data_IF_238224679701
#
_entry.id   IF_238224679701
#
_cell.length_a   1.000
_cell.length_b   1.000
_cell.length_c   1.000
_cell.angle_alpha   90.00
_cell.angle_beta   90.00
_cell.angle_gamma   90.00
#
_symmetry.space_group_name_H-M   'P 1'
#
loop_
_entity.id
_entity.type
_entity.pdbx_description
1 polymer ?
#
# COMPACT_ATOMS: atom_id res chain seq x y z
N UNK A 1 -29.19 -6.54 42.28
CA UNK A 1 -29.52 -6.12 40.92
C UNK A 1 -30.44 -5.73 41.27
N UNK A 2 -31.20 -4.62 41.54
CA UNK A 2 -32.46 -4.13 41.23
C UNK A 2 -32.90 -2.87 40.33
N UNK A 3 -34.35 -3.39 39.93
CA UNK A 3 -34.72 -3.04 38.71
C UNK A 3 -34.31 -1.04 38.18
N UNK A 4 -34.32 -0.12 39.76
CA UNK A 4 -33.98 1.25 39.91
C UNK A 4 -33.12 1.30 39.75
N UNK A 5 -31.82 0.47 39.58
CA UNK A 5 -30.17 0.74 39.33
C UNK A 5 -29.84 0.19 37.89
N UNK A 6 -30.72 -0.10 36.32
CA UNK A 6 -30.66 0.07 35.43
C UNK A 6 -30.79 0.95 35.20
N UNK A 7 -30.39 1.53 34.19
CA UNK A 7 -29.57 3.17 33.70
C UNK A 7 -29.43 4.26 34.79
N UNK A 8 -28.73 4.00 35.60
CA UNK A 8 -27.50 5.15 36.38
C UNK A 8 -26.36 4.91 35.85
N UNK A 9 -25.35 5.99 35.09
CA UNK A 9 -24.53 5.84 34.77
C UNK A 9 -23.60 5.25 35.57
N UNK A 10 -22.50 4.33 35.12
CA UNK A 10 -21.69 3.22 35.73
C UNK A 10 -20.65 4.36 35.97
N UNK A 11 -20.49 4.39 37.60
CA UNK A 11 -19.10 5.16 37.91
C UNK A 11 -17.79 4.19 37.55
N UNK A 12 -17.17 4.55 36.33
CA UNK A 12 -16.05 3.84 36.42
C UNK A 12 -15.07 4.74 36.43
N UNK A 13 -14.77 4.14 37.73
CA UNK A 13 -12.87 5.07 38.22
C UNK A 13 -12.40 5.22 36.98
N UNK A 14 -12.04 5.80 36.55
CA UNK A 14 -10.78 6.29 35.45
C UNK A 14 -10.06 7.02 35.90
N UNK A 15 -8.82 7.09 36.23
CA UNK A 15 -7.63 8.20 36.34
C UNK A 15 -7.75 9.32 35.36
N UNK A 16 -8.49 9.99 34.94
CA UNK A 16 -8.56 11.36 34.54
C UNK A 16 -7.95 12.34 34.92
N UNK A 17 -6.17 12.60 34.48
CA UNK A 17 -5.73 13.81 34.77
C UNK A 17 -6.81 15.02 34.38
N UNK A 18 -6.75 15.83 35.75
CA UNK A 18 -8.21 16.42 35.96
C UNK A 18 -7.59 17.69 34.87
N UNK A 19 -6.95 18.41 34.10
CA UNK A 19 -6.74 19.39 33.50
C UNK A 19 -6.88 19.63 32.05
N UNK A 20 -7.28 18.87 31.79
CA UNK A 20 -7.66 18.44 30.25
C UNK A 20 -9.07 18.40 29.78
N UNK A 21 -10.52 19.22 29.45
CA UNK A 21 -11.65 18.71 29.27
C UNK A 21 -11.54 18.33 27.94
N UNK A 22 -10.61 18.03 26.91
CA UNK A 22 -10.64 17.49 25.90
C UNK A 22 -10.04 15.94 25.95
N UNK A 23 -9.83 15.54 27.23
CA UNK A 23 -9.41 14.09 27.71
C UNK A 23 -10.14 13.43 28.14
N UNK A 24 -11.69 13.68 28.99
CA UNK A 24 -12.57 13.05 29.45
C UNK A 24 -12.91 11.86 28.37
N UNK A 25 -12.91 10.50 28.94
CA UNK A 25 -13.58 9.40 28.36
C UNK A 25 -14.93 9.22 28.07
N UNK A 26 -15.06 9.55 26.63
CA UNK A 26 -16.67 9.50 26.07
C UNK A 26 -17.13 7.59 26.86
N UNK A 27 -18.49 7.75 26.84
CA UNK A 27 -19.36 6.72 26.90
C UNK A 27 -19.05 6.21 26.05
N UNK A 28 -18.62 6.20 24.81
CA UNK A 28 -18.65 5.24 23.74
C UNK A 28 -16.92 4.64 23.94
N UNK A 29 -15.97 5.53 24.38
CA UNK A 29 -14.77 5.03 24.35
C UNK A 29 -14.87 4.28 25.71
N UNK A 30 -15.79 4.23 26.80
CA UNK A 30 -15.59 3.15 28.00
C UNK A 30 -16.24 1.83 27.52
N UNK A 31 -17.31 2.22 26.50
CA UNK A 31 -17.79 0.97 25.65
C UNK A 31 -17.27 -0.14 25.35
N UNK A 32 -16.63 0.72 24.33
CA UNK A 32 -15.40 0.03 23.18
C UNK A 32 -14.50 -0.83 24.16
N UNK A 33 -13.96 0.22 25.45
CA UNK A 33 -12.78 -0.75 26.13
C UNK A 33 -13.66 -1.70 26.55
N UNK A 34 -14.62 -1.67 27.67
CA UNK A 34 -15.31 -2.98 28.24
C UNK A 34 -15.70 -4.16 27.24
N UNK A 35 -15.96 -4.20 26.04
CA UNK A 35 -15.62 -4.95 25.04
C UNK A 35 -14.58 -5.09 24.47
N UNK A 36 -13.97 -4.70 24.63
CA UNK A 36 -12.26 -5.33 23.89
C UNK A 36 -12.01 -6.47 25.20
N UNK A 37 -11.80 -5.73 26.25
CA UNK A 37 -11.50 -6.73 27.64
C UNK A 37 -12.45 -8.16 27.80
N UNK A 38 -13.87 -7.94 27.57
CA UNK A 38 -14.86 -9.45 27.62
C UNK A 38 -14.17 -9.82 26.58
N UNK A 39 -14.16 -9.54 25.06
CA UNK A 39 -13.51 -10.52 23.93
C UNK A 39 -12.03 -10.98 24.57
N UNK A 40 -11.36 -10.43 25.27
CA UNK A 40 -9.81 -11.01 25.43
C UNK A 40 -10.39 -12.52 26.55
N UNK A 41 -11.25 -12.11 27.41
CA UNK A 41 -11.29 -12.96 28.43
C UNK A 41 -12.64 -14.07 28.00
N UNK A 42 -12.91 -13.58 26.90
CA UNK A 42 -13.59 -14.79 26.03
C UNK A 42 -12.79 -15.70 24.96
N UNK A 43 -11.34 -15.19 24.61
CA UNK A 43 -10.78 -15.69 23.77
C UNK A 43 -11.27 -15.43 22.39
N UNK A 44 -12.17 -14.23 22.13
CA UNK A 44 -12.51 -14.20 20.94
C UNK A 44 -11.72 -13.58 19.74
N UNK A 45 -11.33 -14.14 18.64
CA UNK A 45 -10.38 -13.71 18.05
C UNK A 45 -11.32 -13.04 16.91
N UNK A 46 -10.06 -11.53 16.65
CA UNK A 46 -10.30 -10.85 16.08
C UNK A 46 -10.60 -11.06 14.67
N UNK A 47 -11.73 -10.70 13.88
CA UNK A 47 -11.59 -10.95 12.42
C UNK A 47 -11.00 -9.85 12.03
N UNK A 48 -10.60 -10.45 10.83
CA UNK A 48 -9.50 -10.04 9.65
C UNK A 48 -10.21 -8.83 9.15
N UNK A 49 -9.37 -7.61 9.00
CA UNK A 49 -9.67 -5.94 8.05
C UNK A 49 -9.63 -7.02 7.29
N UNK A 50 -10.93 -6.10 6.63
CA UNK A 50 -10.90 -6.18 5.08
C UNK A 50 -10.08 -5.51 4.12
N UNK A 51 -9.96 -4.99 4.71
CA UNK A 51 -8.42 -3.83 4.03
C UNK A 51 -7.35 -4.40 4.45
N UNK A 52 -6.37 -4.48 3.50
CA UNK A 52 -4.82 -4.51 3.51
C UNK A 52 -4.41 -2.93 3.85
N UNK A 53 -3.44 -3.22 4.79
CA UNK A 53 -2.64 -1.75 4.75
C UNK A 53 -2.54 -1.24 3.54
N UNK A 54 -2.41 0.34 3.51
CA UNK A 54 -1.77 0.78 2.52
C UNK A 54 -0.70 0.25 1.76
N UNK A 55 -0.67 0.85 0.38
CA UNK A 55 0.46 0.30 0.09
C UNK A 55 1.75 1.24 0.47
N UNK A 56 3.07 0.85 0.57
CA UNK A 56 4.29 1.36 0.93
C UNK A 56 4.59 3.05 0.19
N UNK A 57 5.08 3.66 0.35
CA UNK A 57 5.26 5.30 -0.22
C UNK A 57 6.18 4.92 -1.42
N UNK A 58 7.15 3.77 -1.14
CA UNK A 58 8.15 3.73 -2.06
C UNK A 58 8.70 2.12 -2.23
N UNK A 59 8.27 1.28 -3.29
CA UNK A 59 8.83 0.00 -3.65
C UNK A 59 9.85 0.05 -4.37
N UNK A 60 10.77 -0.83 -4.17
CA UNK A 60 12.38 -0.78 -4.53
C UNK A 60 11.98 -1.78 -5.85
N UNK A 61 12.52 -2.03 -6.64
CA UNK A 61 12.41 -3.03 -7.89
C UNK A 61 13.00 -4.47 -7.38
N UNK A 62 13.87 -4.37 -6.62
CA UNK A 62 14.52 -5.31 -5.54
C UNK A 62 13.03 -6.46 -4.68
N UNK A 63 12.23 -5.27 -4.09
CA UNK A 63 11.20 -5.57 -3.59
C UNK A 63 10.05 -6.86 -4.61
N UNK A 64 10.30 -6.31 -6.33
CA UNK A 64 9.51 -6.80 -6.57
C UNK A 64 9.78 -8.51 -7.78
N UNK A 65 10.24 -9.36 -6.82
CA UNK A 65 11.28 -9.92 -7.10
C UNK A 65 10.73 -11.62 -7.22
N UNK A 66 9.94 -11.58 -8.47
CA UNK A 66 8.64 -12.54 -8.57
C UNK A 66 8.55 -12.94 -10.64
N UNK A 67 9.53 -12.54 -11.23
CA UNK A 67 9.66 -12.80 -12.44
C UNK A 67 10.55 -13.55 -12.92
N UNK A 68 10.15 -14.73 -13.14
CA UNK A 68 11.20 -15.51 -13.69
C UNK A 68 12.47 -15.29 -14.58
N UNK A 69 13.27 -15.41 -15.50
CA UNK A 69 14.52 -15.22 -16.83
C UNK A 69 13.38 -15.85 -17.58
N UNK A 70 13.27 -14.78 -18.43
CA UNK A 70 12.20 -15.64 -19.73
C UNK A 70 12.92 -16.96 -19.93
N UNK A 71 11.74 -17.76 -20.52
CA UNK A 71 11.96 -19.03 -20.92
C UNK A 71 11.77 -19.42 -21.95
N UNK A 72 12.13 -20.18 -23.06
CA UNK A 72 11.86 -20.19 -24.22
C UNK A 72 11.69 -19.09 -25.59
N UNK A 73 13.20 -18.70 -25.16
CA UNK A 73 13.63 -17.63 -26.25
C UNK A 73 12.59 -16.01 -26.26
N UNK A 74 11.92 -15.70 -24.97
CA UNK A 74 11.07 -14.91 -25.14
C UNK A 74 11.09 -14.22 -23.92
N UNK A 75 11.27 -12.68 -23.58
CA UNK A 75 11.51 -11.76 -22.92
C UNK A 75 11.08 -12.04 -21.36
N UNK A 76 11.32 -12.09 -20.52
CA UNK A 76 10.79 -11.60 -18.88
C UNK A 76 9.84 -10.90 -19.05
N UNK A 77 8.44 -10.92 -18.31
CA UNK A 77 7.72 -9.88 -18.45
C UNK A 77 8.56 -8.62 -17.21
N UNK A 78 8.11 -7.46 -17.43
CA UNK A 78 9.22 -6.21 -16.64
C UNK A 78 8.49 -5.78 -15.39
N UNK A 79 8.82 -5.97 -14.41
CA UNK A 79 8.41 -5.17 -13.47
C UNK A 79 8.10 -3.76 -13.03
N UNK A 80 7.71 -2.78 -12.66
CA UNK A 80 7.68 -1.86 -12.29
C UNK A 80 6.62 -1.03 -11.35
N UNK A 81 6.12 -1.88 -10.69
CA UNK A 81 5.56 -1.45 -9.23
C UNK A 81 4.49 -2.45 -9.00
N UNK A 82 4.21 -2.01 -7.97
CA UNK A 82 3.10 -3.26 -7.17
C UNK A 82 1.59 -2.72 -7.29
N UNK A 83 0.14 -3.27 -7.51
CA UNK A 83 -0.40 -3.28 -7.68
C UNK A 83 -1.71 -3.29 -6.64
N UNK A 84 -2.67 -2.65 -6.35
CA UNK A 84 -3.53 -3.32 -5.03
C UNK A 84 -4.64 -4.31 -6.06
N UNK A 85 -5.11 -5.19 -5.57
CA UNK A 85 -6.45 -6.07 -6.04
C UNK A 85 -7.29 -5.88 -4.86
N UNK A 86 -8.16 -4.87 -5.21
CA UNK A 86 -9.54 -4.58 -4.07
C UNK A 86 -10.44 -5.84 -3.66
N UNK A 87 -10.70 -6.22 -4.74
CA UNK A 87 -11.71 -7.65 -4.80
C UNK A 87 -11.32 -8.74 -4.36
N UNK A 88 -9.75 -8.45 -4.38
CA UNK A 88 -8.87 -10.36 -4.21
C UNK A 88 -8.45 -9.87 -2.44
N UNK A 89 -8.53 -8.69 -2.09
CA UNK A 89 -7.82 -8.21 -0.93
C UNK A 89 -6.21 -8.72 -1.05
N UNK A 90 -5.68 -8.44 -2.19
CA UNK A 90 -4.93 -9.21 -2.33
C UNK A 90 -3.55 -7.86 -3.32
N UNK A 91 -1.94 -8.22 -3.63
CA UNK A 91 -1.03 -7.06 -3.92
C UNK A 91 -0.76 -8.07 -4.96
N UNK A 92 -0.42 -7.29 -6.54
CA UNK A 92 0.42 -8.53 -7.32
C UNK A 92 1.22 -7.30 -7.97
N UNK A 93 2.60 -8.26 -8.42
CA UNK A 93 3.92 -7.23 -9.18
C UNK A 93 2.98 -6.69 -10.49
N UNK A 94 3.05 -5.27 -10.44
CA UNK A 94 2.74 -4.48 -11.94
C UNK A 94 3.73 -5.43 -12.99
N UNK A 95 3.12 -5.78 -14.24
CA UNK A 95 4.52 -6.10 -14.98
C UNK A 95 4.09 -5.56 -16.21
N UNK A 96 5.14 -5.03 -17.17
CA UNK A 96 4.80 -5.13 -19.04
C UNK A 96 5.33 -6.54 -19.43
N UNK A 97 4.33 -7.27 -20.29
CA UNK A 97 5.00 -7.92 -21.05
C UNK A 97 5.40 -7.33 -22.81
N UNK A 98 6.70 -7.49 -23.03
CA UNK A 98 7.36 -6.89 -24.13
C UNK A 98 6.74 -7.71 -25.39
N UNK A 99 6.67 -9.48 -25.48
CA UNK A 99 6.33 -9.72 -26.23
C UNK A 99 4.72 -10.27 -26.95
N UNK A 100 4.02 -9.77 -25.94
CA UNK A 100 2.64 -9.79 -26.37
C UNK A 100 1.88 -8.49 -26.33
N UNK A 101 2.26 -7.25 -25.70
CA UNK A 101 1.82 -6.19 -25.00
C UNK A 101 2.20 -4.84 -26.33
N UNK A 102 1.26 -4.61 -26.83
CA UNK A 102 1.22 -3.14 -27.74
C UNK A 102 1.96 -1.57 -26.91
N UNK A 103 2.25 -0.40 -27.87
CA UNK A 103 2.54 0.44 -27.14
C UNK A 103 2.21 0.78 -25.52
N UNK A 104 3.04 1.58 -24.60
CA UNK A 104 2.60 1.87 -23.50
C UNK A 104 2.61 3.09 -23.45
N UNK A 105 1.65 3.86 -22.64
CA UNK A 105 1.35 5.11 -22.77
C UNK A 105 1.22 5.56 -20.94
N UNK A 106 2.14 6.44 -20.65
CA UNK A 106 2.37 6.76 -18.88
C UNK A 106 2.09 8.44 -19.10
N UNK A 107 0.85 8.91 -18.32
CA UNK A 107 -0.12 9.99 -18.82
C UNK A 107 -0.32 10.33 -17.20
N UNK A 108 0.33 11.50 -16.49
CA UNK A 108 0.13 11.72 -15.43
C UNK A 108 0.45 13.47 -14.98
N UNK A 109 -0.02 14.53 -13.91
CA UNK A 109 -0.29 15.58 -13.92
C UNK A 109 1.61 15.41 -13.72
N UNK A 110 1.72 17.43 -13.22
CA UNK A 110 3.26 17.34 -12.82
C UNK A 110 3.70 16.67 -11.50
N UNK A 111 5.18 16.41 -11.41
CA UNK A 111 5.46 15.93 -10.04
C UNK A 111 4.51 14.34 -10.27
N UNK A 112 3.79 13.78 -11.15
CA UNK A 112 3.05 12.42 -10.89
C UNK A 112 3.89 11.26 -10.51
N UNK A 113 4.97 11.22 -11.11
CA UNK A 113 6.24 10.40 -11.08
C UNK A 113 6.25 9.54 -12.38
N UNK A 114 5.72 10.13 -13.34
CA UNK A 114 5.74 9.68 -14.92
C UNK A 114 7.40 9.68 -15.66
N UNK A 115 8.18 10.23 -14.71
CA UNK A 115 9.47 9.91 -14.96
C UNK A 115 10.14 8.95 -14.50
N UNK A 116 9.74 8.78 -13.34
CA UNK A 116 10.00 7.48 -12.08
C UNK A 116 9.94 6.13 -12.76
N UNK A 117 8.67 6.22 -13.47
CA UNK A 117 7.88 4.89 -14.43
C UNK A 117 8.95 4.57 -15.19
N UNK A 118 9.14 5.34 -15.80
CA UNK A 118 9.67 4.95 -17.27
C UNK A 118 11.59 5.15 -17.01
N UNK A 119 11.94 5.53 -15.74
CA UNK A 119 13.26 4.74 -15.51
C UNK A 119 12.83 3.46 -14.36
N UNK A 120 11.81 3.23 -13.99
CA UNK A 120 12.20 2.00 -13.16
C UNK A 120 11.82 0.66 -14.57
N UNK A 121 11.03 0.98 -15.20
CA UNK A 121 10.67 0.48 -16.15
C UNK A 121 12.19 -0.05 -17.27
N UNK A 122 12.89 1.08 -17.60
CA UNK A 122 14.11 0.85 -18.37
C UNK A 122 15.51 0.43 -17.37
N UNK A 123 15.37 0.99 -15.79
CA UNK A 123 16.06 -0.22 -14.87
C UNK A 123 16.11 -1.49 -14.66
N UNK A 124 14.73 -2.23 -14.68
CA UNK A 124 14.22 -3.52 -14.85
C UNK A 124 14.48 -4.37 -16.16
N UNK A 125 14.04 -3.37 -17.24
CA UNK A 125 14.99 -4.04 -18.43
C UNK A 125 16.47 -4.35 -18.49
N UNK A 126 17.11 -3.64 -18.13
CA UNK A 126 18.64 -3.18 -17.67
C UNK A 126 18.58 -4.96 -16.55
N UNK A 127 18.35 -4.87 -16.08
CA UNK A 127 17.66 -5.87 -14.60
C UNK A 127 18.03 -7.48 -14.96
N UNK A 128 17.23 -7.09 -16.27
CA UNK A 128 16.43 -8.74 -16.51
C UNK A 128 16.59 -9.56 -18.23
N UNK A 129 17.37 -7.91 -18.90
CA UNK A 129 17.06 -8.64 -20.39
C UNK A 129 18.92 -8.29 -20.67
N UNK A 130 19.06 -8.84 -22.00
CA UNK A 130 20.99 -9.19 -22.28
C UNK A 130 20.39 -7.57 -22.95
N UNK A 131 21.56 -6.98 -23.45
CA UNK A 131 21.85 -5.41 -24.22
C UNK A 131 21.52 -5.99 -26.04
N UNK A 132 21.80 -7.17 -26.10
CA UNK A 132 21.43 -8.10 -27.62
C UNK A 132 19.57 -7.77 -27.93
N UNK A 133 19.02 -8.54 -26.73
CA UNK A 133 18.07 -8.37 -26.85
C UNK A 133 16.54 -7.46 -26.85
N UNK A 134 17.32 -6.32 -25.90
CA UNK A 134 16.43 -5.07 -25.84
C UNK A 134 17.35 -3.68 -26.07
N UNK A 135 17.31 -3.18 -27.04
CA UNK A 135 17.60 -1.48 -27.17
C UNK A 135 16.95 -0.25 -26.30
N UNK A 136 16.96 -0.04 -25.76
CA UNK A 136 16.32 1.48 -25.35
C UNK A 136 16.86 2.76 -25.60
N UNK A 137 16.07 3.30 -25.94
CA UNK A 137 16.20 4.66 -26.49
C UNK A 137 15.38 5.77 -25.46
N UNK A 138 16.26 7.03 -25.14
CA UNK A 138 15.79 7.97 -23.80
C UNK A 138 15.47 9.35 -24.73
N UNK A 139 14.56 9.80 -25.06
CA UNK A 139 14.45 11.59 -25.34
C UNK A 139 13.83 12.11 -24.12
N UNK A 140 14.68 13.13 -23.04
CA UNK A 140 13.99 13.73 -22.09
C UNK A 140 13.75 15.30 -22.78
N UNK A 141 12.61 15.61 -22.92
CA UNK A 141 12.08 16.65 -23.01
C UNK A 141 11.71 17.32 -22.09
N UNK A 142 12.19 16.97 -20.69
CA UNK A 142 12.39 17.97 -19.45
C UNK A 142 12.65 18.99 -19.28
N UNK A 143 11.61 20.38 -18.78
CA UNK A 143 12.55 21.89 -18.68
C UNK A 143 13.56 21.71 -17.50
N UNK A 144 14.78 21.52 -18.10
CA UNK A 144 15.88 21.77 -17.03
C UNK A 144 16.10 23.07 -17.40
N UNK A 145 15.52 24.45 -16.15
CA UNK A 145 16.18 25.36 -16.29
C UNK A 145 17.43 25.22 -16.64
N UNK A 146 18.55 26.06 -17.68
CA UNK A 146 19.93 26.28 -17.31
C UNK A 146 19.34 27.63 -16.68
N UNK A 147 20.34 27.29 -14.83
CA UNK A 147 20.86 28.02 -14.24
C UNK A 147 22.06 28.72 -14.62
N UNK A 148 21.94 29.77 -14.72
CA UNK A 148 23.69 30.31 -15.35
C UNK A 148 23.92 30.48 -13.68
#
# INVERSE_FOLDING_TARGET
MTWHELGRPVVLAIDADVNDSTTAPTDLALLVRALQDSARLADVTAPKSPWLPPLADRVTLAQLDAVGRGDDGRLPAIPFGLSDVPHGQAREVATYDLNSSGPLGIIGAPRSGRSTALRAIAASIAHLTEPRDVHLYGIDCGTTRCSR
#
